data_IF_338424733519
#
_entry.id   IF_338424733519
#
_cell.length_a   1.000
_cell.length_b   1.000
_cell.length_c   1.000
_cell.angle_alpha   90.00
_cell.angle_beta   90.00
_cell.angle_gamma   90.00
#
_symmetry.space_group_name_H-M   'P 1'
#
loop_
_entity.id
_entity.type
_entity.pdbx_description
1 polymer ?
#
# COMPACT_ATOMS: atom_id res chain seq x y z
N UNK A 1 30.90 37.64 -29.09
CA UNK A 1 30.25 37.94 -28.19
C UNK A 1 29.01 36.71 -28.02
N UNK A 2 27.97 36.14 -28.98
CA UNK A 2 26.91 35.81 -29.99
C UNK A 2 26.73 34.04 -29.32
N UNK A 3 27.84 33.34 -29.38
CA UNK A 3 28.06 32.05 -28.51
C UNK A 3 27.60 31.85 -26.96
N UNK A 4 28.77 32.89 -26.37
CA UNK A 4 28.28 32.57 -24.14
C UNK A 4 26.51 32.63 -24.64
N UNK A 5 26.10 33.83 -24.54
CA UNK A 5 25.18 34.03 -24.56
C UNK A 5 23.71 32.97 -24.82
N UNK A 6 24.15 32.29 -25.99
CA UNK A 6 23.36 31.07 -26.53
C UNK A 6 23.86 29.49 -25.94
N UNK A 7 25.00 29.55 -25.60
CA UNK A 7 25.20 28.47 -24.16
C UNK A 7 24.40 28.44 -22.59
N UNK A 8 24.54 29.85 -22.51
CA UNK A 8 23.95 30.10 -21.19
C UNK A 8 22.70 30.05 -21.19
N UNK A 9 21.51 29.94 -22.35
CA UNK A 9 20.46 30.05 -22.46
C UNK A 9 20.09 28.62 -22.65
N UNK A 10 21.10 27.91 -23.24
CA UNK A 10 20.68 26.01 -23.54
C UNK A 10 20.79 26.05 -22.12
N UNK A 11 21.58 26.06 -21.15
CA UNK A 11 21.77 25.22 -19.75
C UNK A 11 20.76 25.90 -18.93
N UNK A 12 20.56 26.64 -18.66
CA UNK A 12 19.08 28.04 -18.55
C UNK A 12 18.23 27.29 -18.65
N UNK A 13 17.96 26.79 -19.58
CA UNK A 13 16.39 25.98 -20.41
C UNK A 13 16.70 24.43 -19.85
N UNK A 14 17.70 24.02 -19.79
CA UNK A 14 17.64 22.25 -19.36
C UNK A 14 17.72 22.60 -17.72
N UNK A 15 18.59 23.24 -16.86
CA UNK A 15 18.21 23.44 -15.33
C UNK A 15 16.71 23.82 -15.20
N UNK A 16 16.18 24.44 -15.89
CA UNK A 16 14.63 24.59 -15.96
C UNK A 16 13.62 23.61 -15.92
N UNK A 17 14.04 22.61 -16.88
CA UNK A 17 13.08 21.46 -16.99
C UNK A 17 13.42 20.24 -16.17
N UNK A 18 14.75 20.38 -15.67
CA UNK A 18 15.17 18.77 -15.02
C UNK A 18 14.41 19.26 -13.72
N UNK A 19 14.29 20.35 -12.73
CA UNK A 19 13.59 20.88 -11.73
C UNK A 19 12.24 20.04 -12.23
N UNK A 20 11.03 20.93 -12.87
CA UNK A 20 10.06 19.94 -12.89
C UNK A 20 10.24 18.43 -12.95
N UNK A 21 10.90 17.68 -13.76
CA UNK A 21 11.07 16.29 -14.31
C UNK A 21 11.37 15.41 -13.53
N UNK A 22 12.09 16.11 -12.54
CA UNK A 22 12.94 15.22 -11.18
C UNK A 22 11.33 15.17 -10.64
N UNK A 23 10.23 16.09 -10.29
CA UNK A 23 9.06 16.18 -9.18
C UNK A 23 8.39 14.83 -9.91
N UNK A 24 8.29 15.04 -11.56
CA UNK A 24 7.28 14.78 -12.08
C UNK A 24 7.58 12.45 -12.35
N UNK A 25 9.24 12.46 -12.60
CA UNK A 25 9.42 11.12 -12.28
C UNK A 25 9.45 10.51 -10.65
N UNK A 26 9.40 11.52 -9.42
CA UNK A 26 9.10 11.22 -7.83
C UNK A 26 7.36 10.81 -8.05
N UNK A 27 6.65 11.83 -8.57
CA UNK A 27 4.89 11.44 -8.54
C UNK A 27 4.93 10.06 -9.48
N UNK A 28 5.36 9.97 -10.68
CA UNK A 28 5.47 8.40 -11.37
C UNK A 28 5.55 7.66 -9.96
N UNK A 29 6.97 7.37 -9.93
CA UNK A 29 7.27 6.71 -8.76
C UNK A 29 6.53 5.86 -7.91
N UNK A 30 5.56 7.34 -7.15
CA UNK A 30 4.36 7.15 -6.18
C UNK A 30 3.32 6.41 -6.98
N UNK A 31 2.82 6.54 -8.10
CA UNK A 31 2.19 5.42 -8.42
C UNK A 31 2.59 4.37 -8.74
N UNK A 32 3.78 4.02 -9.18
CA UNK A 32 3.92 2.61 -9.06
C UNK A 32 4.38 2.29 -7.44
N UNK A 33 4.25 2.78 -6.34
CA UNK A 33 4.63 2.47 -5.50
C UNK A 33 3.17 1.87 -4.81
N UNK A 34 1.87 2.90 -5.43
CA UNK A 34 0.97 1.90 -4.87
C UNK A 34 0.43 0.82 -5.61
N UNK A 35 1.09 0.63 -7.29
CA UNK A 35 0.25 -0.94 -8.06
C UNK A 35 1.55 -1.62 -7.83
N UNK A 36 2.35 -1.30 -7.38
CA UNK A 36 3.46 -2.11 -8.07
C UNK A 36 3.61 -3.66 -6.61
N UNK A 37 2.16 -3.69 -5.78
CA UNK A 37 1.63 -4.81 -5.10
C UNK A 37 0.90 -5.65 -5.65
N UNK A 38 0.23 -5.15 -7.41
CA UNK A 38 -0.75 -6.29 -8.23
C UNK A 38 1.06 -7.02 -9.31
N UNK A 39 1.71 -6.06 -9.66
CA UNK A 39 2.30 -6.66 -10.15
C UNK A 39 3.61 -7.80 -9.27
N UNK A 40 3.72 -7.92 -8.30
CA UNK A 40 3.95 -8.95 -7.16
C UNK A 40 3.28 -9.74 -6.85
N UNK A 41 2.17 -9.66 -6.87
CA UNK A 41 0.90 -10.69 -6.96
C UNK A 41 0.91 -11.36 -7.95
N UNK A 42 1.05 -10.36 -8.98
CA UNK A 42 0.92 -11.87 -10.76
C UNK A 42 2.18 -12.28 -10.76
N UNK A 43 3.28 -12.10 -10.57
CA UNK A 43 4.38 -12.63 -10.24
C UNK A 43 4.29 -13.87 -9.08
N UNK A 44 4.22 -13.43 -7.95
CA UNK A 44 3.83 -14.71 -7.18
C UNK A 44 2.77 -15.86 -7.16
N UNK A 45 2.04 -15.54 -8.40
CA UNK A 45 1.54 -16.12 -8.83
C UNK A 45 1.78 -16.96 -10.11
N UNK A 46 2.39 -16.31 -11.01
CA UNK A 46 3.55 -17.04 -11.78
C UNK A 46 4.48 -18.02 -11.15
N UNK A 47 5.36 -17.35 -10.70
CA UNK A 47 6.29 -17.80 -10.00
C UNK A 47 5.67 -19.28 -9.33
N UNK A 48 4.71 -19.19 -8.41
CA UNK A 48 4.10 -20.59 -7.82
C UNK A 48 3.87 -21.72 -8.52
N UNK A 49 3.69 -21.31 -10.31
CA UNK A 49 2.96 -22.50 -11.02
C UNK A 49 4.27 -22.95 -12.06
N UNK A 50 5.50 -22.14 -11.35
CA UNK A 50 6.41 -22.61 -12.32
C UNK A 50 6.73 -24.88 -11.81
N UNK A 51 7.71 -25.33 -12.59
CA UNK A 51 7.41 -26.77 -12.33
C UNK A 51 9.24 -27.03 -11.45
N UNK A 52 10.28 -25.83 -12.17
CA UNK A 52 11.46 -25.83 -11.38
C UNK A 52 11.25 -25.40 -10.01
N UNK A 53 10.16 -24.62 -9.06
CA UNK A 53 10.09 -24.21 -7.96
C UNK A 53 10.25 -24.84 -6.90
N UNK A 54 11.81 -24.53 -6.27
CA UNK A 54 11.47 -24.99 -4.73
C UNK A 54 10.62 -25.25 -4.09
N UNK A 55 10.20 -26.34 -3.00
CA UNK A 55 9.20 -26.20 -1.96
C UNK A 55 9.01 -25.37 -0.77
N UNK A 56 10.23 -24.83 -0.35
CA UNK A 56 10.09 -23.58 0.27
C UNK A 56 9.76 -22.59 -0.70
N UNK A 57 10.23 -22.13 -1.91
CA UNK A 57 9.42 -21.27 -2.48
C UNK A 57 8.25 -21.04 -2.83
N UNK A 58 7.47 -22.19 -2.78
CA UNK A 58 6.02 -22.15 -2.91
C UNK A 58 5.23 -21.75 -1.81
N UNK A 59 6.18 -22.26 -0.53
CA UNK A 59 5.19 -21.68 0.42
C UNK A 59 5.50 -20.46 1.07
N UNK A 60 6.28 -20.00 0.22
CA UNK A 60 6.63 -18.36 0.76
C UNK A 60 5.53 -17.73 -0.49
N UNK A 61 5.51 -18.17 -1.45
CA UNK A 61 4.42 -17.53 -2.44
C UNK A 61 2.82 -17.72 -2.30
N UNK A 62 2.42 -18.82 -1.70
CA UNK A 62 1.45 -19.09 -0.88
C UNK A 62 1.03 -17.72 0.37
N UNK A 63 1.97 -17.99 0.70
CA UNK A 63 2.26 -17.10 2.35
C UNK A 63 1.53 -15.50 1.79
N UNK A 64 2.59 -14.64 0.94
CA UNK A 64 2.59 -13.78 0.16
C UNK A 64 1.41 -13.33 -0.13
N UNK A 65 0.68 -14.22 -1.31
CA UNK A 65 -0.93 -14.22 -1.76
C UNK A 65 -1.09 -13.66 -1.01
N UNK A 66 -1.26 -14.57 -0.10
CA UNK A 66 -3.01 -14.44 1.26
C UNK A 66 -2.87 -13.66 1.91
N UNK A 67 -1.33 -13.33 2.35
CA UNK A 67 -1.31 -11.75 2.93
C UNK A 67 -1.76 -9.97 2.33
N UNK A 68 -1.49 -10.55 0.88
CA UNK A 68 -2.13 -9.19 -0.01
C UNK A 68 -3.36 -9.82 0.42
N UNK A 69 -3.95 -10.54 0.45
CA UNK A 69 -5.39 -10.62 0.32
C UNK A 69 -6.04 -10.31 1.69
N UNK A 70 -5.74 -10.71 2.60
CA UNK A 70 -5.93 -10.31 4.27
C UNK A 70 -5.73 -8.78 4.20
N UNK A 71 -4.49 -8.04 3.46
CA UNK A 71 -4.44 -6.68 3.42
C UNK A 71 -5.45 -5.60 2.82
N UNK A 72 -6.15 -6.38 1.58
CA UNK A 72 -6.76 -5.89 0.93
C UNK A 72 -7.98 -5.99 1.66
N UNK A 73 -8.40 -7.16 2.50
CA UNK A 73 -9.93 -7.14 3.05
C UNK A 73 -10.01 -6.06 4.04
N UNK A 74 -8.68 -6.21 4.75
CA UNK A 74 -9.00 -5.04 6.23
C UNK A 74 -8.41 -4.06 5.44
N UNK A 75 -8.11 -3.28 4.48
CA UNK A 75 -8.04 -2.08 3.62
C UNK A 75 -9.61 -1.66 3.41
N UNK A 76 -10.27 -2.53 2.51
CA UNK A 76 -12.25 -2.41 2.19
C UNK A 76 -12.48 -2.38 3.84
N UNK A 77 -12.33 -3.23 4.48
CA UNK A 77 -13.26 -2.92 5.92
C UNK A 77 -12.71 -1.90 6.70
N UNK A 78 -11.84 -1.20 6.70
CA UNK A 78 -11.27 0.31 6.89
C UNK A 78 -12.07 0.94 6.23
N UNK A 79 -12.19 0.80 5.09
CA UNK A 79 -13.02 1.76 4.17
C UNK A 79 -14.54 1.91 4.39
N UNK A 80 -15.20 0.56 4.37
CA UNK A 80 -16.40 0.82 4.89
C UNK A 80 -16.96 1.23 6.61
N UNK A 81 -15.66 1.16 7.47
CA UNK A 81 -15.90 1.60 8.29
C UNK A 81 -15.82 3.08 8.56
N UNK A 82 -14.62 3.90 7.45
CA UNK A 82 -14.75 5.28 7.34
C UNK A 82 -15.91 5.35 6.54
N UNK A 83 -16.58 5.17 5.57
CA UNK A 83 -17.76 5.21 4.89
C UNK A 83 -18.79 5.32 5.62
N UNK A 84 -18.76 4.18 6.48
CA UNK A 84 -20.22 3.81 7.90
C UNK A 84 -20.45 5.13 8.90
N UNK A 85 -19.03 5.50 9.14
CA UNK A 85 -18.88 6.75 9.82
C UNK A 85 -19.38 8.07 9.72
N UNK A 86 -19.19 7.90 8.72
CA UNK A 86 -19.13 9.53 7.23
C UNK A 86 -21.06 10.01 6.85
N UNK A 87 -21.11 8.58 6.60
CA UNK A 87 -22.80 8.12 5.99
C UNK A 87 -23.98 7.42 6.54
N UNK A 88 -23.29 6.49 7.48
CA UNK A 88 -24.41 6.22 8.49
C UNK A 88 -25.10 6.83 9.26
N UNK A 89 -24.28 7.87 9.83
CA UNK A 89 -25.56 9.07 11.03
C UNK A 89 -26.28 9.23 10.30
N UNK A 90 -26.30 9.79 9.02
CA UNK A 90 -27.14 10.73 8.22
C UNK A 90 -28.00 9.69 7.51
N UNK A 91 -28.25 8.42 7.15
CA UNK A 91 -28.49 6.97 7.04
C UNK A 91 -29.98 7.13 8.50
N UNK A 92 -29.20 7.38 9.40
CA UNK A 92 -30.35 6.92 10.47
C UNK A 92 -30.52 8.10 11.43
N UNK A 93 -30.43 9.55 11.21
CA UNK A 93 -30.67 10.60 12.07
C UNK A 93 -31.85 10.42 12.33
N UNK A 94 -32.82 10.25 13.01
CA UNK A 94 -33.77 11.07 13.77
C UNK A 94 -34.11 12.28 12.72
N UNK A 95 -35.64 12.78 12.89
CA UNK A 95 -35.95 13.82 12.73
C UNK A 95 -35.87 14.50 13.57
N UNK A 96 -35.04 15.67 13.60
CA UNK A 96 -34.72 17.06 14.70
C UNK A 96 -32.81 17.00 15.35
N UNK A 97 -32.53 15.52 14.88
CA UNK A 97 -31.32 15.63 15.94
C UNK A 97 -29.86 16.87 15.24
N UNK A 98 -29.87 17.65 15.80
CA UNK A 98 -28.44 18.17 15.72
C UNK A 98 -27.79 17.63 15.86
N UNK A 99 -27.05 16.34 14.79
CA UNK A 99 -25.86 16.04 14.71
C UNK A 99 -24.83 16.74 14.22
N UNK A 100 -23.96 17.21 15.00
CA UNK A 100 -22.79 18.40 14.39
C UNK A 100 -22.09 17.66 13.24
N UNK A 101 -21.62 17.73 12.29
CA UNK A 101 -20.53 17.06 11.49
C UNK A 101 -19.17 16.69 12.10
N UNK A 102 -18.95 17.85 13.23
CA UNK A 102 -17.67 17.80 13.91
C UNK A 102 -17.41 16.63 14.56
N UNK A 103 -18.54 16.15 15.25
CA UNK A 103 -18.47 15.21 16.04
C UNK A 103 -18.32 13.47 15.69
N UNK A 104 -18.92 13.12 14.33
CA UNK A 104 -18.87 12.35 13.34
C UNK A 104 -17.56 12.35 12.88
N UNK A 105 -16.63 13.40 12.40
CA UNK A 105 -15.39 13.57 11.74
C UNK A 105 -14.09 13.15 12.76
N UNK A 106 -14.40 13.88 13.95
CA UNK A 106 -13.55 13.15 15.31
C UNK A 106 -13.36 11.56 15.43
N UNK A 107 -14.69 11.12 15.37
CA UNK A 107 -14.52 10.05 16.09
C UNK A 107 -14.15 8.85 14.86
N UNK A 108 -14.74 9.32 13.37
CA UNK A 108 -13.70 8.51 12.53
C UNK A 108 -12.47 9.02 12.36
N UNK A 109 -12.38 10.11 12.40
CA UNK A 109 -10.56 10.41 12.33
C UNK A 109 -9.96 9.25 13.40
N UNK A 110 -9.67 9.38 14.94
CA UNK A 110 -9.61 8.69 15.77
C UNK A 110 -9.70 7.13 15.91
N UNK A 111 -10.71 6.40 15.38
CA UNK A 111 -11.21 5.05 15.12
C UNK A 111 -10.25 4.41 14.29
N UNK A 112 -10.49 5.58 12.66
CA UNK A 112 -9.81 5.00 11.56
C UNK A 112 -8.25 4.76 12.40
N UNK A 113 -7.37 6.05 12.10
CA UNK A 113 -6.01 6.07 12.85
C UNK A 113 -5.56 4.72 13.81
N UNK A 114 -6.36 4.93 14.61
CA UNK A 114 -5.54 3.67 15.69
C UNK A 114 -5.74 2.23 14.91
N UNK A 115 -6.64 1.87 14.35
CA UNK A 115 -6.94 0.72 13.89
C UNK A 115 -5.98 0.64 12.37
N UNK A 116 -5.87 1.41 11.90
CA UNK A 116 -4.64 1.23 10.41
C UNK A 116 -3.14 1.50 10.94
N UNK A 117 -3.11 1.89 12.37
CA UNK A 117 -1.63 2.18 13.12
C UNK A 117 -1.50 0.52 13.41
N UNK A 118 -2.20 0.02 13.80
CA UNK A 118 -2.33 -1.70 14.27
C UNK A 118 -2.17 -2.75 12.91
N UNK A 119 -3.38 -2.16 12.04
CA UNK A 119 -2.99 -3.29 10.83
C UNK A 119 -2.09 -2.87 9.98
N UNK A 120 -1.18 -1.98 10.24
CA UNK A 120 0.04 -1.45 9.78
C UNK A 120 1.17 -1.89 10.43
N UNK A 121 0.84 -2.34 12.08
CA UNK A 121 2.33 -2.74 12.34
C UNK A 121 2.11 -4.41 12.15
N UNK A 122 1.19 -5.09 12.09
CA UNK A 122 0.47 -5.86 11.53
C UNK A 122 1.15 -6.71 10.24
N UNK A 123 0.88 -5.91 9.29
CA UNK A 123 1.70 -6.00 7.82
C UNK A 123 2.65 -5.95 7.91
N UNK A 124 3.45 -4.48 8.84
CA UNK A 124 4.61 -4.71 8.71
C UNK A 124 5.44 -6.04 9.41
N UNK A 125 4.78 -6.31 10.36
CA UNK A 125 5.68 -7.69 10.46
C UNK A 125 5.50 -8.97 10.14
N UNK A 126 4.21 -9.11 9.33
CA UNK A 126 3.95 -10.14 8.36
C UNK A 126 4.73 -10.30 7.31
N UNK A 127 5.41 -8.80 6.83
CA UNK A 127 5.71 -8.63 5.33
C UNK A 127 7.67 -8.97 6.10
N UNK A 128 8.23 -8.89 7.18
CA UNK A 128 9.62 -8.35 7.46
C UNK A 128 9.60 -10.35 8.06
N UNK A 129 8.58 -10.89 8.88
CA UNK A 129 8.95 -12.61 8.86
C UNK A 129 9.31 -13.13 7.83
N UNK A 130 7.94 -13.07 6.93
CA UNK A 130 8.35 -13.53 5.07
C UNK A 130 9.44 -13.44 4.44
N UNK A 131 10.37 -12.38 5.02
CA UNK A 131 11.44 -11.76 4.08
C UNK A 131 12.78 -12.17 5.26
N UNK A 132 12.46 -12.40 6.89
CA UNK A 132 14.01 -12.65 7.57
C UNK A 132 13.97 -14.83 7.12
N UNK A 133 12.74 -15.06 7.23
CA UNK A 133 12.12 -16.86 6.45
C UNK A 133 12.66 -16.90 4.90
N UNK A 134 12.93 -16.01 4.11
CA UNK A 134 12.99 -16.06 2.94
C UNK A 134 14.68 -16.48 2.78
N UNK A 135 15.22 -15.27 3.90
CA UNK A 135 16.54 -14.95 3.94
C UNK A 135 17.81 -16.42 4.29
N UNK A 136 16.67 -17.04 5.26
CA UNK A 136 17.54 -18.14 5.99
C UNK A 136 17.15 -19.55 5.04
N UNK A 137 16.44 -19.43 3.93
CA UNK A 137 15.78 -20.69 2.95
C UNK A 137 14.92 -21.52 3.72
N UNK A 138 14.36 -21.70 4.38
CA UNK A 138 13.37 -21.94 5.70
C UNK A 138 12.17 -22.13 4.98
N UNK A 139 11.27 -23.24 4.82
CA UNK A 139 10.27 -22.90 4.57
C UNK A 139 9.28 -22.66 5.54
N UNK A 140 8.42 -21.79 4.74
CA UNK A 140 7.27 -21.52 5.81
C UNK A 140 6.26 -22.14 6.56
N UNK A 141 6.47 -22.44 8.14
CA UNK A 141 5.96 -23.36 8.69
C UNK A 141 4.28 -22.90 8.86
N UNK A 142 3.39 -24.20 8.56
CA UNK A 142 2.09 -24.03 8.13
C UNK A 142 1.75 -22.98 7.18
N UNK A 143 1.67 -22.93 6.23
CA UNK A 143 1.13 -21.66 4.74
C UNK A 143 -0.62 -21.33 5.04
N UNK A 144 -1.25 -22.29 5.70
CA UNK A 144 -2.41 -22.02 5.79
C UNK A 144 -3.22 -21.88 7.02
N UNK A 145 -2.18 -21.47 7.83
CA UNK A 145 -2.64 -21.12 9.30
C UNK A 145 -2.79 -19.80 9.40
N UNK A 146 -3.70 -19.33 10.20
CA UNK A 146 -3.93 -18.00 10.90
C UNK A 146 -2.83 -16.94 10.76
N UNK A 147 -1.95 -17.85 12.26
CA UNK A 147 -0.79 -17.50 12.50
C UNK A 147 0.53 -18.33 12.34
N UNK A 148 1.04 -17.98 12.09
CA UNK A 148 3.00 -17.86 12.04
C UNK A 148 2.87 -19.76 11.79
#
# INVERSE_FOLDING_TARGET
MGRQGMDDRSEAKSMTLYRPTIVAILYLLNIVLGFSVFVGLVLAYVWRSERDTQEWEKTHYTYLIRTFWIGFVVCLAMFALFFGTIFGPAAFAEPGSNYPPSETFLAAMFSGVFVGIIAAIWFCARTVLSMVKAGNQEPMPRPETWLF
#
